data_IF_389466263906
#
_entry.id   IF_389466263906
#
_cell.length_a   1.000
_cell.length_b   1.000
_cell.length_c   1.000
_cell.angle_alpha   90.00
_cell.angle_beta   90.00
_cell.angle_gamma   90.00
#
_symmetry.space_group_name_H-M   'P 1'
#
loop_
_entity.id
_entity.type
_entity.pdbx_description
1 polymer ?
#
# COMPACT_ATOMS: atom_id res chain seq x y z
N UNK A 1 -33.76 6.24 8.32
CA UNK A 1 -32.73 6.95 7.35
C UNK A 1 -31.83 6.19 7.01
N UNK A 2 -31.43 5.59 8.06
CA UNK A 2 -30.18 4.18 8.08
C UNK A 2 -30.25 3.26 6.54
N UNK A 3 -31.37 3.02 6.59
CA UNK A 3 -31.97 2.01 5.02
C UNK A 3 -31.37 2.65 4.02
N UNK A 4 -31.08 3.77 3.32
CA UNK A 4 -30.82 4.08 2.65
C UNK A 4 -28.76 4.52 2.38
N UNK A 5 -28.61 4.75 3.08
CA UNK A 5 -27.03 4.78 3.58
C UNK A 5 -26.16 3.82 2.50
N UNK A 6 -26.92 2.15 2.89
CA UNK A 6 -26.04 1.26 2.50
C UNK A 6 -25.84 0.85 0.54
N UNK A 7 -26.77 1.52 -0.34
CA UNK A 7 -26.79 1.41 -1.11
C UNK A 7 -25.67 2.62 -1.92
N UNK A 8 -25.74 3.62 -1.35
CA UNK A 8 -24.81 4.90 -1.57
C UNK A 8 -23.31 4.63 -1.22
N UNK A 9 -23.12 3.78 0.15
CA UNK A 9 -21.85 3.18 -0.15
C UNK A 9 -21.13 2.32 -0.98
N UNK A 10 -22.07 1.59 -1.62
CA UNK A 10 -21.83 0.53 -2.03
C UNK A 10 -21.47 1.13 -3.52
N UNK A 11 -22.47 1.89 -3.75
CA UNK A 11 -22.28 2.67 -5.13
C UNK A 11 -20.80 3.37 -5.11
N UNK A 12 -21.13 4.22 -4.14
CA UNK A 12 -19.14 5.36 -4.17
C UNK A 12 -18.07 3.80 -4.34
N UNK A 13 -18.43 2.67 -3.55
CA UNK A 13 -17.36 1.86 -3.34
C UNK A 13 -17.12 1.21 -4.64
N UNK A 14 -18.20 0.97 -5.36
CA UNK A 14 -17.54 0.18 -7.03
C UNK A 14 -17.83 1.20 -7.49
N UNK A 15 -18.07 2.72 -7.47
CA UNK A 15 -17.12 3.88 -8.51
C UNK A 15 -15.72 4.21 -8.01
N UNK A 16 -15.03 3.79 -6.96
CA UNK A 16 -14.05 3.88 -6.56
C UNK A 16 -12.99 2.83 -7.09
N UNK A 17 -13.18 1.63 -6.72
CA UNK A 17 -12.38 0.24 -7.54
C UNK A 17 -12.70 -0.08 -8.74
N UNK A 18 -13.84 0.94 -9.57
CA UNK A 18 -13.11 0.99 -11.01
C UNK A 18 -11.82 1.91 -11.64
N UNK A 19 -11.35 2.93 -11.35
CA UNK A 19 -11.11 4.04 -11.65
C UNK A 19 -9.03 4.20 -10.97
N UNK A 20 -9.13 3.35 -9.81
CA UNK A 20 -7.57 2.93 -9.06
C UNK A 20 -6.50 2.73 -10.29
N UNK A 21 -5.20 2.86 -9.57
CA UNK A 21 -4.12 2.58 -10.20
C UNK A 21 -3.90 1.24 -10.87
N UNK A 22 -4.88 1.19 -11.74
CA UNK A 22 -4.87 -0.31 -12.22
C UNK A 22 -3.65 -0.06 -13.63
N UNK A 23 -2.34 -1.07 -13.42
CA UNK A 23 -1.38 -1.01 -14.59
C UNK A 23 -2.50 -1.21 -16.23
N UNK A 24 -2.83 -0.72 -17.15
CA UNK A 24 -2.90 -1.06 -18.08
C UNK A 24 -1.90 -1.39 -19.04
N UNK A 25 -1.65 -2.36 -20.17
CA UNK A 25 -0.30 -1.94 -21.30
C UNK A 25 -0.75 -0.85 -22.12
N UNK A 26 0.11 -0.60 -22.52
CA UNK A 26 -0.86 0.56 -23.74
C UNK A 26 -1.21 -0.26 -25.55
N UNK A 27 -1.45 0.11 -25.64
CA UNK A 27 -2.14 -0.12 -27.28
C UNK A 27 -1.60 1.18 -28.31
N UNK A 28 -0.97 0.09 -29.65
CA UNK A 28 -0.30 1.13 -30.43
C UNK A 28 -2.14 0.91 -31.53
N UNK A 29 -2.21 2.08 -31.67
CA UNK A 29 -3.14 2.25 -32.85
C UNK A 29 -2.30 1.75 -34.08
N UNK A 30 -3.03 0.80 -35.12
CA UNK A 30 -2.96 -0.01 -36.02
C UNK A 30 -2.92 1.33 -37.44
N UNK A 31 -2.09 1.44 -38.03
CA UNK A 31 -2.65 2.14 -39.11
C UNK A 31 -3.95 1.54 -39.93
N UNK A 32 -4.17 2.67 -40.16
CA UNK A 32 -6.38 2.74 -40.74
C UNK A 32 -6.13 2.22 -42.31
N UNK A 33 -6.31 1.04 -42.73
CA UNK A 33 -6.45 0.76 -43.92
C UNK A 33 -7.49 1.19 -44.87
N UNK A 34 -8.11 2.15 -44.33
CA UNK A 34 -8.62 3.48 -44.80
C UNK A 34 -8.42 4.14 -46.23
N UNK A 35 -9.14 3.28 -47.33
CA UNK A 35 -8.74 3.69 -49.04
C UNK A 35 -8.78 5.68 -49.08
N UNK A 36 -9.19 6.20 -48.07
CA UNK A 36 -9.80 7.76 -47.99
C UNK A 36 -8.90 8.46 -46.75
N UNK A 37 -7.93 7.70 -45.96
CA UNK A 37 -7.43 8.69 -45.06
C UNK A 37 -5.92 9.32 -46.17
N UNK A 38 -5.54 10.43 -46.16
CA UNK A 38 -4.45 11.07 -46.89
C UNK A 38 -2.86 10.17 -46.28
N UNK A 39 -2.31 10.01 -47.00
CA UNK A 39 -0.78 9.50 -46.42
C UNK A 39 -0.05 10.59 -45.37
N UNK A 40 -0.88 11.05 -44.66
CA UNK A 40 -0.54 11.83 -43.63
C UNK A 40 -0.41 10.90 -42.60
N UNK A 41 0.63 9.87 -42.42
CA UNK A 41 1.35 9.33 -41.37
C UNK A 41 1.78 11.03 -40.62
N UNK A 42 0.49 10.77 -39.48
CA UNK A 42 0.74 12.25 -38.65
C UNK A 42 1.46 11.74 -37.56
N UNK A 43 2.97 12.35 -38.37
CA UNK A 43 4.34 13.05 -37.52
C UNK A 43 3.55 14.34 -36.74
N UNK A 44 4.50 14.30 -35.06
CA UNK A 44 4.17 15.24 -34.94
C UNK A 44 3.86 16.64 -35.60
N UNK A 45 2.64 17.74 -34.78
CA UNK A 45 2.45 18.69 -35.10
C UNK A 45 3.60 20.07 -36.03
N UNK A 46 4.44 19.90 -36.61
CA UNK A 46 5.79 21.04 -36.67
C UNK A 46 6.05 22.21 -35.80
N UNK A 47 6.92 22.06 -34.91
CA UNK A 47 6.79 23.20 -33.96
C UNK A 47 6.41 22.99 -32.42
N UNK A 48 5.74 22.14 -32.42
CA UNK A 48 4.57 21.45 -31.02
C UNK A 48 5.22 20.34 -30.53
N UNK A 49 5.35 19.90 -29.42
CA UNK A 49 5.39 18.79 -28.64
C UNK A 49 4.39 18.93 -27.59
N UNK A 50 4.32 17.57 -27.39
CA UNK A 50 3.33 17.27 -25.66
C UNK A 50 4.15 17.57 -24.78
N UNK A 51 3.29 17.87 -23.88
CA UNK A 51 3.92 17.78 -22.60
C UNK A 51 3.20 17.50 -21.07
N UNK A 52 3.90 16.44 -20.63
CA UNK A 52 3.21 15.79 -19.44
C UNK A 52 2.41 16.44 -18.23
N UNK A 53 3.00 17.88 -18.22
CA UNK A 53 2.57 18.23 -17.27
C UNK A 53 3.44 17.98 -15.49
N UNK A 54 2.86 18.52 -14.40
CA UNK A 54 3.36 18.44 -13.25
C UNK A 54 2.10 18.11 -12.28
N UNK A 55 2.72 17.33 -10.98
CA UNK A 55 1.90 16.79 -10.07
C UNK A 55 1.87 17.82 -8.89
N UNK A 56 0.57 17.37 -8.06
CA UNK A 56 0.55 17.52 -6.49
C UNK A 56 -0.26 16.60 -5.66
N UNK A 57 0.76 16.74 -3.91
CA UNK A 57 -0.36 15.73 -3.31
C UNK A 57 -1.38 16.38 -3.13
N UNK A 58 -2.18 15.52 -3.60
CA UNK A 58 -3.89 15.57 -3.23
C UNK A 58 -4.36 14.82 -1.80
N UNK A 59 -5.92 14.34 -1.67
CA UNK A 59 -6.23 13.74 -0.21
C UNK A 59 -5.15 12.03 -0.11
N UNK A 60 -4.79 12.26 0.86
CA UNK A 60 -4.65 10.93 1.79
C UNK A 60 -5.74 10.44 3.09
N UNK A 61 -6.16 9.04 2.68
CA UNK A 61 -6.75 8.40 3.32
C UNK A 61 -5.98 6.82 4.20
N UNK A 62 -5.66 6.97 5.41
CA UNK A 62 -4.80 5.50 5.87
C UNK A 62 -3.49 6.08 6.90
N UNK A 63 -3.41 5.12 7.46
CA UNK A 63 -2.66 4.83 8.64
C UNK A 63 -1.20 5.04 8.40
N UNK A 64 -0.56 5.45 7.19
CA UNK A 64 0.57 5.60 7.08
C UNK A 64 1.03 6.78 7.36
N UNK A 65 2.27 7.07 8.08
CA UNK A 65 2.90 8.33 8.25
C UNK A 65 3.95 8.94 7.37
N UNK A 66 4.22 8.04 6.44
CA UNK A 66 4.96 8.57 5.20
C UNK A 66 4.59 8.82 4.08
N UNK A 67 4.56 9.81 3.29
CA UNK A 67 3.42 9.78 2.19
C UNK A 67 3.65 10.92 0.98
N UNK A 68 4.62 11.63 1.82
CA UNK A 68 5.47 12.52 0.57
C UNK A 68 6.09 12.05 -0.79
N UNK A 69 6.38 13.08 -1.39
CA UNK A 69 6.93 12.40 -3.16
C UNK A 69 8.28 11.84 -2.76
N UNK A 70 9.11 12.18 -1.68
CA UNK A 70 10.68 11.33 -1.62
C UNK A 70 10.71 9.95 -1.35
N UNK A 71 9.66 9.19 -0.81
CA UNK A 71 9.12 7.99 -0.95
C UNK A 71 7.68 7.54 -0.22
N UNK A 72 6.52 7.17 -0.72
CA UNK A 72 5.47 7.25 -0.24
C UNK A 72 5.39 5.81 0.06
N UNK A 73 5.23 5.56 1.10
CA UNK A 73 4.86 4.38 1.93
C UNK A 73 3.07 4.01 1.95
N UNK A 74 2.73 3.12 1.64
CA UNK A 74 1.05 2.58 1.74
C UNK A 74 0.90 1.49 2.72
N UNK A 75 0.68 2.11 3.48
CA UNK A 75 -0.11 0.50 4.41
C UNK A 75 -1.57 0.14 3.62
N UNK A 76 -1.43 -1.64 4.04
CA UNK A 76 -2.83 -2.11 3.45
C UNK A 76 -3.93 -1.19 3.90
N UNK A 77 -4.87 -1.18 2.81
CA UNK A 77 -6.06 -0.23 2.84
C UNK A 77 -5.35 1.27 2.78
N UNK A 78 -4.65 1.87 2.69
CA UNK A 78 -4.00 2.76 2.53
C UNK A 78 -4.67 4.00 1.31
N UNK A 79 -4.93 5.07 0.76
CA UNK A 79 -5.15 5.55 -0.58
C UNK A 79 -4.22 6.68 -0.61
N UNK A 80 -4.12 6.76 -1.00
CA UNK A 80 -3.38 8.88 -1.94
C UNK A 80 -4.20 9.17 -3.33
N UNK A 81 -4.71 10.42 -3.04
CA UNK A 81 -4.48 11.09 -4.83
C UNK A 81 -3.19 11.67 -5.16
N UNK A 82 -3.20 11.07 -6.14
CA UNK A 82 -2.23 12.42 -6.92
C UNK A 82 -3.46 12.87 -7.81
N UNK A 83 -2.72 14.23 -7.58
CA UNK A 83 -3.36 15.44 -8.45
C UNK A 83 -2.81 15.84 -9.85
N UNK A 84 -3.17 16.13 -10.49
CA UNK A 84 -2.39 16.70 -12.14
C UNK A 84 -2.71 17.92 -12.25
N UNK A 85 -1.59 18.71 -11.94
CA UNK A 85 -1.60 20.28 -12.22
C UNK A 85 -2.31 20.63 -13.15
N UNK A 86 -3.32 21.12 -13.43
CA UNK A 86 -4.13 21.55 -14.82
C UNK A 86 -3.56 22.59 -15.19
N UNK A 87 -3.26 22.87 -16.75
CA UNK A 87 -2.69 23.83 -17.20
C UNK A 87 -0.92 23.69 -17.33
N UNK A 88 -0.57 22.75 -17.07
CA UNK A 88 0.93 22.82 -16.83
C UNK A 88 1.22 21.70 -18.06
N UNK A 89 -0.02 20.89 -18.53
CA UNK A 89 0.15 20.06 -19.84
C UNK A 89 0.46 20.51 -20.76
N UNK A 90 0.61 20.17 -21.87
CA UNK A 90 0.61 20.23 -23.75
C UNK A 90 0.14 18.90 -24.53
N UNK A 91 -0.70 19.15 -25.08
CA UNK A 91 -1.37 18.04 -26.23
C UNK A 91 -1.08 18.40 -27.79
N UNK A 92 -0.20 19.72 -28.16
CA UNK A 92 -0.67 20.49 -28.94
C UNK A 92 0.35 19.86 -30.40
N UNK A 93 0.88 18.93 -29.71
CA UNK A 93 1.97 17.54 -30.55
C UNK A 93 0.85 16.52 -30.75
N UNK A 94 -0.17 16.44 -30.45
CA UNK A 94 -1.08 15.53 -30.87
C UNK A 94 -1.27 14.76 -31.98
N UNK A 95 -0.99 14.32 -32.75
CA UNK A 95 -1.11 13.53 -34.20
C UNK A 95 -2.42 13.61 -34.90
N UNK A 96 -3.50 13.69 -33.67
CA UNK A 96 -4.86 13.39 -33.83
C UNK A 96 -5.90 14.15 -33.16
N UNK A 97 -5.94 15.33 -33.17
CA UNK A 97 -7.25 16.59 -32.65
C UNK A 97 -8.22 16.33 -32.47
N UNK A 98 -8.46 15.69 -33.05
CA UNK A 98 -10.06 14.71 -32.95
C UNK A 98 -10.48 13.59 -31.97
N UNK A 99 -9.31 12.93 -31.36
CA UNK A 99 -9.42 12.03 -30.19
C UNK A 99 -8.96 12.83 -29.22
N UNK A 100 -9.43 12.85 -27.99
CA UNK A 100 -9.03 13.56 -26.58
C UNK A 100 -8.58 12.70 -26.14
N UNK A 101 -6.84 12.98 -26.23
CA UNK A 101 -5.50 13.02 -25.54
C UNK A 101 -6.00 13.29 -24.24
N UNK A 102 -4.90 12.60 -23.29
CA UNK A 102 -4.88 13.32 -22.23
C UNK A 102 -3.15 12.03 -21.26
N UNK A 103 -3.69 12.65 -19.35
CA UNK A 103 -2.48 12.46 -18.70
C UNK A 103 -2.89 10.75 -18.02
N UNK A 104 -2.01 10.04 -18.31
CA UNK A 104 -1.69 8.91 -17.22
C UNK A 104 0.14 8.65 -16.55
N UNK A 105 -0.25 7.70 -15.72
CA UNK A 105 0.94 7.41 -15.29
C UNK A 105 1.83 5.94 -15.27
N UNK A 106 3.13 6.65 -16.01
CA UNK A 106 3.76 5.19 -16.39
C UNK A 106 4.32 4.25 -15.56
N UNK A 107 4.61 3.37 -15.10
CA UNK A 107 5.38 2.07 -14.49
C UNK A 107 6.49 2.15 -14.75
N UNK A 108 7.19 2.63 -13.74
CA UNK A 108 9.13 1.85 -13.56
C UNK A 108 9.46 1.08 -12.46
N UNK A 109 10.64 0.53 -12.71
CA UNK A 109 10.51 -0.68 -11.27
C UNK A 109 12.43 0.67 -10.92
N UNK A 110 12.30 1.71 -11.42
CA UNK A 110 13.37 2.62 -10.82
C UNK A 110 12.83 4.29 -11.24
N UNK A 111 13.64 5.09 -10.91
CA UNK A 111 13.44 6.53 -11.31
C UNK A 111 13.55 6.48 -12.89
N UNK A 112 12.71 7.23 -13.66
CA UNK A 112 12.88 6.96 -15.24
C UNK A 112 14.09 7.94 -15.42
N UNK A 113 14.44 8.14 -16.50
CA UNK A 113 15.57 8.71 -17.21
C UNK A 113 15.53 8.97 -18.73
N UNK A 114 14.79 8.55 -19.16
CA UNK A 114 14.88 8.89 -20.76
C UNK A 114 12.92 9.38 -20.65
N UNK A 115 12.91 10.76 -21.85
CA UNK A 115 11.90 11.29 -21.90
C UNK A 115 12.15 11.20 -23.68
N UNK A 116 10.69 11.69 -24.53
CA UNK A 116 10.65 11.53 -25.53
C UNK A 116 9.91 10.78 -26.33
N UNK A 117 9.88 10.63 -28.02
CA UNK A 117 8.67 9.57 -27.87
C UNK A 117 8.89 8.11 -27.29
N UNK A 118 7.55 7.61 -27.67
CA UNK A 118 7.29 5.99 -27.33
C UNK A 118 8.12 5.16 -27.55
N UNK A 119 9.31 5.13 -28.60
CA UNK A 119 10.28 4.34 -29.09
C UNK A 119 11.30 4.46 -27.69
N UNK A 120 11.60 5.56 -27.60
CA UNK A 120 12.83 6.21 -27.22
C UNK A 120 12.28 5.83 -25.21
N UNK A 121 11.54 6.10 -24.96
CA UNK A 121 10.37 5.43 -23.69
C UNK A 121 10.77 4.22 -23.35
N UNK A 122 10.15 2.82 -24.11
CA UNK A 122 10.22 2.17 -24.06
C UNK A 122 11.77 1.47 -24.30
N UNK A 123 12.57 2.13 -24.54
CA UNK A 123 13.95 1.66 -24.52
C UNK A 123 14.52 2.39 -23.21
N UNK A 124 13.65 2.81 -22.23
CA UNK A 124 14.38 3.16 -20.91
C UNK A 124 14.17 2.08 -19.87
N UNK A 125 15.63 1.70 -19.22
CA UNK A 125 15.88 0.37 -18.77
C UNK A 125 14.81 0.18 -17.22
N UNK A 126 14.45 1.33 -17.06
CA UNK A 126 13.28 1.24 -16.08
C UNK A 126 11.93 1.27 -16.32
N UNK A 127 11.53 0.75 -17.41
CA UNK A 127 9.98 0.61 -17.92
C UNK A 127 9.93 -0.87 -16.91
N UNK A 128 8.50 -0.91 -16.32
CA UNK A 128 8.07 -2.45 -15.40
C UNK A 128 7.83 -2.74 -16.54
N UNK A 129 8.58 -4.23 -17.19
CA UNK A 129 8.16 -5.36 -17.83
C UNK A 129 8.06 -6.86 -17.74
N UNK A 130 7.81 -6.35 -16.41
CA UNK A 130 7.21 -7.93 -15.59
C UNK A 130 5.81 -7.48 -15.19
N UNK A 131 4.66 -8.61 -15.12
CA UNK A 131 5.15 -9.86 -16.39
C UNK A 131 4.65 -8.72 -18.05
N UNK A 132 5.26 -9.65 -18.80
CA UNK A 132 4.81 -8.95 -20.52
C UNK A 132 3.53 -9.30 -20.79
N UNK A 133 2.67 -7.73 -21.13
CA UNK A 133 1.35 -7.90 -21.69
C UNK A 133 1.38 -9.25 -22.92
N UNK A 134 -0.06 -9.63 -22.11
CA UNK A 134 -0.11 -10.88 -23.14
C UNK A 134 -1.57 -10.79 -24.41
N UNK A 135 -1.13 -11.09 -25.46
CA UNK A 135 -2.29 -10.69 -26.36
C UNK A 135 -1.97 -9.58 -27.09
N UNK A 136 -3.14 -9.41 -28.47
CA UNK A 136 -3.11 -8.24 -29.23
C UNK A 136 -1.70 -7.29 -29.54
N UNK A 137 -1.98 -5.99 -30.13
CA UNK A 137 -1.30 -5.24 -30.36
C UNK A 137 -0.68 -4.31 -29.08
N UNK A 138 -0.79 -4.91 -27.84
CA UNK A 138 -0.66 -4.80 -26.61
C UNK A 138 1.09 -4.36 -26.43
N UNK A 139 1.39 -2.83 -25.90
CA UNK A 139 3.09 -2.98 -25.79
C UNK A 139 3.23 -2.22 -24.24
N UNK A 140 4.38 -2.10 -23.97
CA UNK A 140 5.01 -1.34 -22.86
C UNK A 140 4.56 0.16 -23.16
N UNK A 141 4.93 1.29 -22.07
CA UNK A 141 4.63 0.81 -20.49
C UNK A 141 3.51 0.44 -20.03
N UNK A 142 3.30 0.15 -18.74
CA UNK A 142 2.02 0.08 -18.11
C UNK A 142 1.78 1.64 -18.17
N UNK A 143 0.18 1.28 -17.99
CA UNK A 143 0.08 3.32 -17.91
C UNK A 143 -1.32 3.04 -16.71
N UNK A 144 -1.38 3.75 -15.75
CA UNK A 144 -2.39 4.25 -15.29
C UNK A 144 -3.51 5.43 -15.42
N UNK A 145 -4.45 5.12 -15.97
CA UNK A 145 -5.59 6.75 -16.42
C UNK A 145 -6.26 7.03 -15.56
N UNK A 146 -7.06 8.11 -15.21
CA UNK A 146 -8.39 8.68 -14.97
C UNK A 146 -9.08 8.49 -16.29
N UNK A 147 -10.13 8.21 -16.12
CA UNK A 147 -11.58 7.87 -17.11
C UNK A 147 -11.90 9.59 -17.55
N UNK A 148 -11.60 10.47 -17.21
CA UNK A 148 -12.01 11.94 -17.70
C UNK A 148 -10.79 12.70 -18.03
N UNK A 149 -9.88 11.49 -18.52
CA UNK A 149 -8.54 12.36 -18.68
C UNK A 149 -7.48 13.24 -18.29
N UNK A 150 -7.84 13.83 -16.92
CA UNK A 150 -7.34 14.53 -16.35
C UNK A 150 -5.76 14.60 -16.10
N UNK A 151 -5.77 13.19 -15.73
CA UNK A 151 -4.48 12.91 -15.23
C UNK A 151 -4.84 12.49 -13.68
N UNK A 152 -5.62 13.08 -12.58
CA UNK A 152 -5.98 12.28 -11.75
C UNK A 152 -6.21 11.01 -10.83
N UNK A 153 -5.41 10.59 -10.35
CA UNK A 153 -5.10 9.22 -10.29
C UNK A 153 -5.37 8.65 -8.56
N UNK A 154 -6.59 8.05 -7.99
CA UNK A 154 -6.04 7.61 -6.96
C UNK A 154 -5.20 6.41 -6.92
N UNK A 155 -4.37 6.41 -5.61
CA UNK A 155 -3.10 5.27 -5.89
C UNK A 155 -3.44 4.92 -4.50
N UNK A 156 -4.12 3.27 -4.47
CA UNK A 156 -4.95 2.33 -3.31
C UNK A 156 -3.94 1.10 -2.95
N UNK A 157 -3.75 0.69 -1.74
CA UNK A 157 -3.23 -0.52 -1.91
C UNK A 157 -3.59 -1.14 -0.69
N UNK A 158 -4.20 -2.18 -2.06
CA UNK A 158 -5.29 -3.23 -2.06
C UNK A 158 -4.73 -4.47 -2.29
N UNK A 159 -3.58 -4.75 -2.27
CA UNK A 159 -2.55 -6.03 -2.48
C UNK A 159 -2.59 -6.20 -3.95
N UNK A 160 -3.01 -5.96 -4.92
CA UNK A 160 -3.24 -5.73 -6.48
C UNK A 160 -1.71 -6.25 -6.72
N UNK A 161 -1.25 -4.78 -6.55
CA UNK A 161 0.02 -4.55 -7.22
C UNK A 161 1.00 -5.79 -7.07
N UNK A 162 1.06 -5.75 -5.41
CA UNK A 162 2.09 -6.85 -5.09
C UNK A 162 1.77 -8.35 -5.63
N UNK A 163 0.81 -8.47 -5.52
CA UNK A 163 0.40 -9.84 -6.34
C UNK A 163 0.95 -9.68 -8.08
N UNK A 164 0.32 -8.54 -8.46
CA UNK A 164 0.85 -8.75 -9.90
C UNK A 164 2.33 -8.31 -10.01
N UNK A 165 3.27 -7.45 -9.55
CA UNK A 165 4.57 -7.53 -9.90
C UNK A 165 5.37 -7.80 -9.06
N UNK A 166 4.89 -8.06 -7.44
CA UNK A 166 5.69 -8.45 -6.56
C UNK A 166 5.43 -10.23 -5.98
N UNK A 167 4.99 -11.14 -6.69
CA UNK A 167 4.57 -12.35 -6.24
C UNK A 167 3.66 -12.51 -4.96
N UNK A 168 2.99 -11.32 -4.77
CA UNK A 168 2.51 -11.54 -3.00
C UNK A 168 3.69 -10.80 -2.12
N UNK A 169 4.51 -10.48 -2.64
CA UNK A 169 5.26 -9.61 -1.50
C UNK A 169 5.22 -8.18 -1.83
N UNK A 170 5.63 -7.36 -0.97
CA UNK A 170 5.88 -5.55 -0.87
C UNK A 170 6.59 -5.11 -1.96
N UNK A 171 6.28 -4.58 -3.02
CA UNK A 171 6.73 -3.88 -4.16
C UNK A 171 7.07 -2.17 -3.94
N UNK A 172 7.73 -1.81 -4.34
CA UNK A 172 8.45 -0.46 -5.16
C UNK A 172 8.74 -0.45 -6.30
N UNK A 173 7.25 0.67 -6.74
CA UNK A 173 7.09 0.87 -7.76
C UNK A 173 7.41 2.77 -8.30
N UNK A 174 7.87 3.31 -9.41
CA UNK A 174 8.18 4.50 -9.49
C UNK A 174 6.94 4.92 -10.66
N UNK A 175 6.33 5.95 -10.73
CA UNK A 175 5.20 6.60 -11.67
C UNK A 175 6.02 8.04 -12.26
N UNK A 176 5.48 8.40 -13.06
CA UNK A 176 5.87 9.71 -13.63
C UNK A 176 4.13 9.86 -14.70
N UNK A 177 4.24 11.00 -14.95
CA UNK A 177 3.07 11.68 -15.90
C UNK A 177 3.44 11.40 -17.18
N UNK A 178 2.75 10.50 -17.71
CA UNK A 178 2.42 10.23 -18.92
C UNK A 178 1.61 10.98 -20.23
N UNK A 179 1.42 11.22 -21.58
CA UNK A 179 0.68 11.91 -22.48
C UNK A 179 0.68 10.64 -23.03
N UNK A 180 -1.16 10.55 -23.66
CA UNK A 180 -1.18 9.66 -24.31
C UNK A 180 -2.24 10.11 -25.49
N UNK A 181 -2.91 10.11 -26.74
CA UNK A 181 -3.33 10.12 -27.45
C UNK A 181 -4.64 10.13 -27.35
N UNK A 182 -5.37 8.74 -27.47
CA UNK A 182 -6.40 8.69 -27.32
C UNK A 182 -6.90 7.53 -25.50
N UNK A 183 -7.74 7.82 -25.19
CA UNK A 183 -8.21 6.66 -24.68
C UNK A 183 -9.48 5.58 -25.12
N UNK A 184 -9.10 4.27 -25.00
CA UNK A 184 -10.16 3.69 -25.36
C UNK A 184 -10.64 2.11 -24.27
N UNK A 185 -11.24 2.73 -23.43
CA UNK A 185 -11.69 1.98 -22.17
C UNK A 185 -10.74 2.73 -21.17
N UNK A 186 -9.90 1.88 -20.40
CA UNK A 186 -9.05 2.37 -19.38
C UNK A 186 -7.60 1.97 -20.25
N UNK A 187 -7.66 1.68 -21.32
CA UNK A 187 -6.67 1.61 -22.10
C UNK A 187 -6.21 2.64 -23.32
N UNK A 188 -4.59 3.76 -22.56
CA UNK A 188 -3.93 4.19 -22.96
C UNK A 188 -3.55 3.96 -25.02
N UNK A 189 -3.93 4.58 -25.74
CA UNK A 189 -3.33 4.29 -27.33
C UNK A 189 -2.66 5.86 -27.85
N UNK A 190 -1.86 4.90 -28.68
CA UNK A 190 -0.62 5.90 -28.93
C UNK A 190 -0.89 5.70 -30.19
N UNK A 191 -0.64 6.89 -31.14
CA UNK A 191 -1.11 7.40 -32.62
C UNK A 191 0.27 7.84 -33.29
N UNK A 192 -0.05 7.60 -34.95
CA UNK A 192 1.49 8.36 -35.51
C UNK A 192 2.59 6.74 -36.19
N UNK A 193 2.99 7.32 -37.06
CA UNK A 193 3.85 6.16 -37.88
C UNK A 193 5.35 6.66 -37.70
N UNK A 194 6.79 6.26 -36.73
CA UNK A 194 6.19 5.38 -36.04
C UNK A 194 5.13 5.64 -34.32
N UNK A 195 4.92 4.73 -33.94
CA UNK A 195 3.17 5.02 -32.79
C UNK A 195 4.30 5.82 -31.79
N UNK A 196 3.45 7.24 -31.50
CA UNK A 196 3.68 7.61 -30.51
C UNK A 196 4.65 8.89 -30.40
N UNK A 197 4.69 9.41 -31.90
CA UNK A 197 5.81 10.29 -31.75
C UNK A 197 6.18 11.33 -31.18
N UNK A 198 4.51 11.77 -30.85
CA UNK A 198 4.77 12.88 -29.74
C UNK A 198 4.61 13.18 -28.48
N UNK A 199 4.76 11.33 -27.71
CA UNK A 199 4.07 11.40 -26.36
C UNK A 199 5.82 12.46 -25.30
N UNK A 200 5.42 12.23 -24.34
CA UNK A 200 6.08 13.03 -23.19
C UNK A 200 5.49 12.54 -22.01
N UNK A 201 6.91 12.50 -21.19
CA UNK A 201 6.71 11.72 -19.71
C UNK A 201 7.60 12.73 -19.01
N UNK A 202 7.23 12.82 -17.87
CA UNK A 202 7.99 13.92 -17.30
C UNK A 202 8.66 13.49 -16.27
N UNK A 203 9.75 12.91 -16.52
CA UNK A 203 10.61 12.26 -15.59
C UNK A 203 11.64 13.49 -14.18
N UNK A 204 11.28 14.79 -14.69
CA UNK A 204 11.62 15.52 -13.21
C UNK A 204 10.30 15.56 -12.52
N UNK A 205 9.34 15.10 -12.22
CA UNK A 205 8.07 14.88 -11.55
C UNK A 205 7.61 13.38 -11.24
N UNK A 206 8.82 12.27 -11.23
CA UNK A 206 8.76 11.21 -10.89
C UNK A 206 8.46 10.92 -9.69
N UNK A 207 7.60 9.97 -8.59
CA UNK A 207 7.65 9.90 -7.78
C UNK A 207 7.59 8.11 -7.25
N UNK A 208 8.07 7.44 -6.08
CA UNK A 208 7.69 6.53 -5.67
C UNK A 208 6.97 6.14 -4.27
N UNK A 209 6.07 5.06 -5.13
CA UNK A 209 5.16 4.23 -4.22
C UNK A 209 6.07 2.86 -3.89
N UNK A 210 5.84 2.83 -2.29
CA UNK A 210 6.15 1.65 -1.44
C UNK A 210 4.82 0.66 -0.91
N UNK A 211 4.15 -0.18 -1.61
CA UNK A 211 2.62 -0.85 -1.58
C UNK A 211 3.16 -2.45 -0.31
N UNK A 212 3.16 -2.06 0.97
CA UNK A 212 3.40 -2.75 1.93
C UNK A 212 1.95 -4.12 2.43
N UNK A 213 2.73 -5.47 2.31
CA UNK A 213 1.39 -6.10 2.56
C UNK A 213 0.72 -5.92 4.22
N UNK A 214 -0.34 -5.97 4.36
CA UNK A 214 -1.08 -6.21 5.84
C UNK A 214 -0.28 -7.17 6.46
N UNK A 215 -0.31 -6.54 7.89
CA UNK A 215 0.33 -6.87 9.03
C UNK A 215 -0.23 -8.14 9.18
N UNK A 216 0.15 -8.91 9.67
CA UNK A 216 -1.13 -10.36 9.82
C UNK A 216 -0.80 -10.96 11.88
N UNK A 217 -0.94 -11.36 12.15
CA UNK A 217 -0.88 -12.25 13.09
C UNK A 217 -1.85 -13.73 13.18
N UNK A 218 -0.51 -14.71 13.09
CA UNK A 218 -1.07 -16.28 13.05
C UNK A 218 -0.71 -17.43 14.23
N UNK A 219 -1.31 -18.21 14.28
CA UNK A 219 -0.45 -19.09 15.02
C UNK A 219 -1.14 -18.74 16.55
N UNK A 220 -1.92 -17.89 16.78
CA UNK A 220 -2.01 -17.38 17.99
C UNK A 220 -2.51 -18.70 19.19
N UNK A 221 -1.57 -18.42 20.63
CA UNK A 221 -1.50 -19.30 21.35
C UNK A 221 -1.73 -18.71 22.67
N UNK A 222 -2.50 -19.16 23.27
CA UNK A 222 -2.36 -18.20 24.84
C UNK A 222 -1.84 -18.94 25.75
N UNK A 223 -1.27 -20.23 25.49
CA UNK A 223 -0.49 -20.95 26.01
C UNK A 223 1.05 -20.84 25.63
N UNK A 224 1.54 -20.98 26.22
CA UNK A 224 3.44 -21.31 25.49
C UNK A 224 4.21 -21.22 26.81
N UNK A 225 5.23 -22.46 26.22
CA UNK A 225 5.87 -23.23 27.07
C UNK A 225 5.19 -23.62 28.19
N UNK A 226 4.01 -24.56 28.38
CA UNK A 226 3.46 -25.27 29.65
C UNK A 226 2.55 -24.31 30.52
N UNK A 227 3.23 -22.94 30.14
CA UNK A 227 3.05 -21.82 31.01
C UNK A 227 0.87 -21.58 30.33
N UNK A 228 0.44 -20.90 31.10
CA UNK A 228 -1.31 -20.32 31.34
C UNK A 228 -1.04 -18.61 30.92
N UNK A 229 0.35 -18.42 31.43
CA UNK A 229 0.37 -17.00 31.50
C UNK A 229 1.69 -16.76 30.32
N UNK A 230 1.88 -17.07 29.57
CA UNK A 230 2.31 -17.19 28.60
C UNK A 230 1.57 -17.16 27.07
N UNK A 231 1.64 -16.41 25.87
CA UNK A 231 1.09 -16.70 24.72
C UNK A 231 1.75 -16.11 23.53
N UNK A 232 1.64 -16.73 22.61
CA UNK A 232 2.46 -16.68 21.65
C UNK A 232 1.61 -16.38 20.33
N UNK A 233 2.39 -15.82 19.26
CA UNK A 233 1.53 -15.84 17.45
C UNK A 233 2.67 -15.38 17.00
N UNK A 234 2.10 -16.03 15.80
CA UNK A 234 3.46 -15.66 14.50
C UNK A 234 3.04 -14.37 13.50
N UNK A 235 4.11 -13.25 13.20
CA UNK A 235 4.10 -12.37 12.74
C UNK A 235 4.72 -12.32 11.40
N UNK A 236 3.74 -11.11 10.62
CA UNK A 236 4.39 -11.15 9.28
C UNK A 236 3.82 -10.10 8.63
N UNK A 237 4.23 -8.89 7.66
CA UNK A 237 3.75 -8.28 6.51
C UNK A 237 4.43 -6.69 7.14
N UNK A 238 3.64 -5.77 6.46
CA UNK A 238 4.21 -4.59 6.53
C UNK A 238 5.59 -3.87 6.08
N UNK A 239 6.40 -2.76 6.64
CA UNK A 239 7.54 -2.34 6.28
C UNK A 239 8.57 -3.57 6.98
N UNK A 240 8.45 -4.61 8.02
CA UNK A 240 9.22 -5.36 8.08
C UNK A 240 9.87 -6.45 7.07
N UNK A 241 8.75 -6.63 6.36
CA UNK A 241 8.60 -7.52 5.27
C UNK A 241 9.46 -6.82 3.90
N UNK A 242 9.39 -5.61 3.66
CA UNK A 242 9.80 -4.65 2.50
C UNK A 242 11.25 -4.67 2.92
N UNK A 243 11.97 -4.12 4.32
CA UNK A 243 12.79 -3.91 4.69
C UNK A 243 13.14 -4.52 5.82
N UNK A 244 14.26 -5.64 6.03
CA UNK A 244 14.88 -6.20 6.83
C UNK A 244 15.12 -5.76 8.12
N UNK A 245 15.46 -4.65 8.30
CA UNK A 245 16.50 -3.73 8.78
C UNK A 245 15.46 -3.41 10.01
N UNK A 246 13.97 -3.37 9.58
CA UNK A 246 13.14 -2.99 10.16
C UNK A 246 12.39 -3.75 11.18
N UNK A 247 11.28 -3.46 11.86
CA UNK A 247 10.82 -4.53 13.44
C UNK A 247 9.67 -3.84 13.68
N UNK A 248 8.71 -4.81 14.14
CA UNK A 248 7.54 -3.91 14.90
C UNK A 248 7.65 -3.90 16.11
N UNK A 249 6.68 -3.04 16.37
CA UNK A 249 5.99 -2.49 18.02
C UNK A 249 4.85 -3.07 17.79
N UNK A 250 4.91 -3.38 19.55
CA UNK A 250 4.24 -4.72 19.88
C UNK A 250 3.31 -4.01 21.38
N UNK A 251 2.28 -3.93 21.18
CA UNK A 251 1.69 -3.15 22.59
C UNK A 251 0.90 -4.49 23.06
N UNK A 252 0.97 -4.71 24.15
CA UNK A 252 0.04 -6.15 24.74
C UNK A 252 -0.84 -5.35 26.08
N UNK A 253 -1.99 -5.00 26.27
CA UNK A 253 -2.97 -4.46 27.42
C UNK A 253 -4.28 -5.26 27.34
N UNK A 254 -4.35 -4.91 28.87
CA UNK A 254 -5.87 -6.04 29.18
C UNK A 254 -6.79 -4.78 28.53
N UNK A 255 -8.21 -5.68 28.14
CA UNK A 255 -9.34 -4.71 27.43
C UNK A 255 -9.92 -3.71 28.75
N UNK A 256 -9.79 -5.03 29.65
CA UNK A 256 -10.33 -4.17 30.80
C UNK A 256 -9.74 -2.79 31.74
N UNK A 257 -8.76 -3.02 31.70
CA UNK A 257 -7.83 -2.50 32.62
C UNK A 257 -6.05 -1.84 31.45
N UNK A 258 -6.19 -0.75 30.58
CA UNK A 258 -5.21 -0.65 29.49
C UNK A 258 -3.97 -0.53 30.48
N UNK A 259 -3.62 0.23 31.83
CA UNK A 259 -2.94 0.24 32.39
C UNK A 259 -1.98 -1.25 32.27
N UNK A 260 -2.89 -2.24 32.50
CA UNK A 260 -2.04 -3.57 33.12
C UNK A 260 -1.67 -3.95 31.88
N UNK A 261 -0.30 -4.28 31.63
CA UNK A 261 0.27 -4.19 30.53
C UNK A 261 1.28 -5.96 30.01
N UNK A 262 1.19 -6.54 28.86
CA UNK A 262 2.02 -7.67 28.88
C UNK A 262 3.51 -7.28 28.41
N UNK A 263 4.30 -8.39 29.03
CA UNK A 263 5.56 -8.05 28.22
C UNK A 263 6.16 -9.16 27.31
N UNK A 264 6.78 -9.00 26.08
CA UNK A 264 7.25 -9.16 24.87
C UNK A 264 8.55 -10.13 25.91
N UNK A 265 8.86 -11.13 25.42
CA UNK A 265 9.98 -12.27 25.85
C UNK A 265 10.71 -12.15 25.10
N UNK A 266 10.41 -12.76 23.62
CA UNK A 266 11.22 -13.19 22.30
C UNK A 266 11.77 -12.14 21.75
N UNK A 267 12.55 -11.07 21.98
CA UNK A 267 13.15 -10.04 21.78
C UNK A 267 12.52 -9.38 20.93
N UNK A 268 13.29 -8.41 19.54
CA UNK A 268 12.68 -7.75 18.85
C UNK A 268 11.95 -8.61 17.69
N UNK A 269 10.71 -8.03 17.27
CA UNK A 269 10.14 -8.81 16.65
C UNK A 269 10.37 -8.33 14.97
N UNK A 270 10.54 -9.07 14.20
CA UNK A 270 10.84 -8.44 12.30
C UNK A 270 9.63 -9.96 11.71
N UNK A 271 9.83 -9.78 10.14
CA UNK A 271 8.77 -10.36 9.38
C UNK A 271 9.23 -11.71 9.79
N UNK A 272 8.12 -12.87 9.93
CA UNK A 272 7.90 -14.25 9.97
C UNK A 272 8.48 -14.60 11.75
N UNK A 273 8.95 -13.74 12.73
CA UNK A 273 9.03 -14.46 13.84
C UNK A 273 8.04 -14.57 14.72
N UNK A 274 8.23 -15.74 15.34
CA UNK A 274 7.06 -15.69 16.30
C UNK A 274 7.32 -14.84 17.77
N UNK A 275 6.64 -14.22 18.20
CA UNK A 275 6.41 -13.56 19.10
C UNK A 275 5.88 -14.19 20.31
N UNK A 276 6.53 -13.66 21.49
CA UNK A 276 6.19 -14.66 22.63
C UNK A 276 5.91 -13.60 24.26
N UNK A 277 5.26 -13.53 24.74
CA UNK A 277 4.98 -12.83 25.48
C UNK A 277 4.63 -13.58 26.76
N UNK A 278 4.55 -12.69 28.35
CA UNK A 278 3.76 -13.02 29.36
C UNK A 278 3.10 -12.04 29.70
N UNK A 279 2.25 -12.11 30.79
CA UNK A 279 1.00 -11.79 31.34
C UNK A 279 1.18 -11.87 32.90
N UNK A 280 0.95 -10.96 33.70
CA UNK A 280 0.65 -11.16 35.40
C UNK A 280 -0.84 -10.96 35.90
N UNK A 281 -2.04 -10.54 34.87
CA UNK A 281 -3.22 -10.66 35.40
C UNK A 281 -4.22 -11.31 34.37
N UNK A 282 -4.77 -12.43 34.73
CA UNK A 282 -6.11 -13.20 33.95
C UNK A 282 -6.96 -12.19 33.05
N UNK A 283 -7.20 -12.61 31.81
CA UNK A 283 -7.88 -12.02 31.02
C UNK A 283 -7.92 -11.59 29.53
N UNK A 284 -9.04 -10.54 29.18
CA UNK A 284 -8.97 -10.70 27.40
C UNK A 284 -7.84 -9.72 26.92
N UNK A 285 -6.88 -9.47 26.34
CA UNK A 285 -5.83 -8.52 26.27
C UNK A 285 -6.45 -8.23 24.73
N UNK A 286 -5.81 -6.87 24.28
CA UNK A 286 -5.87 -6.41 23.16
C UNK A 286 -4.50 -6.16 22.75
N UNK A 287 -4.25 -6.58 21.87
CA UNK A 287 -2.33 -6.84 20.81
C UNK A 287 -2.86 -5.77 19.59
N UNK A 288 -1.84 -4.40 19.54
CA UNK A 288 -1.61 -3.73 19.09
C UNK A 288 -0.38 -4.38 18.43
N UNK A 289 -0.29 -4.29 17.00
CA UNK A 289 0.90 -4.38 16.18
C UNK A 289 1.39 -3.18 15.45
N UNK A 290 2.46 -1.95 15.10
CA UNK A 290 2.49 -1.22 14.70
C UNK A 290 3.59 -1.69 14.06
N UNK A 291 4.27 -0.82 12.54
CA UNK A 291 5.79 -0.88 12.49
C UNK A 291 6.31 0.73 11.98
N UNK A 292 7.80 0.83 11.51
CA UNK A 292 7.79 2.50 11.15
C UNK A 292 7.24 3.29 10.53
N UNK A 293 5.85 2.59 9.86
CA UNK A 293 5.05 3.68 8.72
C UNK A 293 3.90 3.69 9.73
N UNK A 294 3.66 3.34 10.59
CA UNK A 294 2.47 3.23 11.36
C UNK A 294 1.23 2.40 11.08
N UNK A 295 1.72 1.47 10.18
CA UNK A 295 0.74 0.65 9.33
C UNK A 295 0.25 -0.62 10.73
N UNK A 296 -0.99 -0.47 11.27
CA UNK A 296 -1.49 -1.32 12.17
C UNK A 296 -1.98 -2.73 11.78
N UNK A 297 -1.84 -3.52 13.12
CA UNK A 297 -2.60 -4.59 13.09
C UNK A 297 -3.20 -5.17 14.49
N UNK A 298 -4.35 -5.19 14.85
CA UNK A 298 -5.23 -5.29 16.38
C UNK A 298 -6.04 -6.58 16.02
N UNK A 299 -6.03 -7.10 17.09
CA UNK A 299 -6.21 -8.42 17.51
C UNK A 299 -6.38 -9.15 18.89
N UNK A 300 -7.38 -9.39 19.52
CA UNK A 300 -7.07 -10.33 21.08
C UNK A 300 -6.94 -11.28 21.09
N UNK A 301 -6.22 -11.57 22.47
CA UNK A 301 -5.97 -13.19 22.96
C UNK A 301 -6.69 -13.35 24.41
N UNK A 302 -7.24 -14.26 24.74
CA UNK A 302 -7.87 -14.64 25.77
C UNK A 302 -6.72 -15.31 26.62
N UNK A 303 -6.46 -14.73 27.72
CA UNK A 303 -5.74 -15.20 28.57
C UNK A 303 -5.98 -15.31 29.48
N UNK A 304 -7.81 -16.15 30.32
CA UNK A 304 -8.12 -16.04 31.47
C UNK A 304 -7.56 -17.48 32.22
N UNK A 305 -7.10 -18.16 30.96
CA UNK A 305 -6.68 -19.09 31.69
C UNK A 305 -5.85 -19.07 32.61
N UNK A 306 -5.14 -17.91 32.53
CA UNK A 306 -3.94 -17.57 33.73
C UNK A 306 -4.13 -17.47 34.89
N UNK A 307 -3.53 -18.06 36.28
CA UNK A 307 -3.21 -18.28 37.19
C UNK A 307 -2.82 -17.10 38.33
N UNK A 308 -3.48 -15.93 38.31
CA UNK A 308 -2.63 -14.97 39.02
C UNK A 308 -1.72 -15.67 40.86
N UNK A 309 -0.76 -15.54 40.87
CA UNK A 309 -0.37 -15.62 41.14
C UNK A 309 -1.49 -14.96 42.96
N UNK A 310 -1.60 -15.85 43.85
CA UNK A 310 -2.21 -15.73 45.14
C UNK A 310 -1.26 -15.78 46.56
N UNK A 311 -1.16 -14.36 46.87
CA UNK A 311 -0.51 -14.25 47.99
C UNK A 311 -1.81 -14.32 49.69
N UNK A 312 -1.58 -15.39 50.36
CA UNK A 312 -2.36 -16.14 51.23
C UNK A 312 -2.02 -15.29 52.85
N UNK A 313 -2.66 -14.03 53.39
CA UNK A 313 -1.51 -13.47 54.55
C UNK A 313 -2.73 -13.65 55.51
N UNK A 314 -2.75 -14.67 56.75
CA UNK A 314 -3.46 -14.76 57.40
C UNK A 314 -3.79 -13.77 58.60
N UNK A 315 -5.14 -13.98 58.95
CA UNK A 315 -5.20 -12.65 60.30
C UNK A 315 -4.91 -12.94 61.49
N UNK A 316 -4.31 -12.25 62.45
CA UNK A 316 -3.67 -12.85 63.38
C UNK A 316 -3.98 -11.34 64.87
N UNK A 317 -4.60 -11.98 65.43
CA UNK A 317 -4.77 -11.12 66.70
C UNK A 317 -3.60 -11.21 67.55
N UNK A 318 -3.04 -9.75 67.98
CA UNK A 318 -2.21 -9.30 68.61
C UNK A 318 -2.12 -8.26 69.60
N UNK A 319 -1.68 -8.29 70.78
CA UNK A 319 -1.69 -7.49 71.67
C UNK A 319 -1.27 -6.04 71.13
N UNK A 320 -1.43 -5.02 72.14
CA UNK A 320 -0.42 -3.23 71.82
C UNK A 320 1.15 -3.86 72.18
N UNK A 321 1.73 -3.30 71.42
CA UNK A 321 3.05 -3.58 71.49
C UNK A 321 3.98 -4.29 71.34
N UNK A 322 3.34 -5.88 71.06
CA UNK A 322 3.53 -7.52 70.47
C UNK A 322 4.44 -7.11 69.16
N UNK A 323 5.60 -7.85 68.85
CA UNK A 323 6.12 -8.15 67.69
C UNK A 323 5.50 -9.80 67.40
N UNK A 324 4.87 -9.79 66.40
CA UNK A 324 4.28 -11.26 65.73
C UNK A 324 5.01 -11.22 64.00
N UNK A 325 5.02 -12.25 63.80
CA UNK A 325 5.50 -12.83 62.67
C UNK A 325 4.19 -13.85 62.09
N UNK A 326 3.53 -12.88 60.89
CA UNK A 326 2.54 -13.77 60.00
C UNK A 326 3.07 -14.53 58.88
N UNK A 327 2.82 -16.02 58.77
CA UNK A 327 3.32 -16.65 57.58
C UNK A 327 2.54 -16.31 57.01
N UNK A 328 3.54 -16.07 55.59
CA UNK A 328 2.94 -15.66 53.96
C UNK A 328 2.81 -16.71 53.49
N UNK A 329 2.26 -17.50 52.87
CA UNK A 329 1.89 -18.87 52.01
C UNK A 329 1.75 -18.03 50.95
N UNK A 330 2.44 -18.07 49.88
CA UNK A 330 1.89 -18.45 48.31
C UNK A 330 1.74 -19.60 47.54
N UNK A 331 0.43 -19.40 47.04
CA UNK A 331 -0.47 -20.18 46.02
C UNK A 331 -0.43 -20.24 44.53
N UNK A 332 -0.70 -21.18 44.01
CA UNK A 332 -0.13 -21.05 42.39
C UNK A 332 1.53 -20.42 41.71
N UNK A 333 2.17 -20.68 42.47
CA UNK A 333 3.43 -20.08 42.39
C UNK A 333 4.44 -21.75 41.53
N UNK A 334 4.01 -21.51 40.35
CA UNK A 334 4.90 -22.74 39.71
C UNK A 334 6.26 -22.14 38.83
N UNK A 335 7.17 -23.22 39.99
CA UNK A 335 8.45 -22.42 38.97
C UNK A 335 8.82 -22.88 37.58
#
# INVERSE_FOLDING_TARGET
>A
MLKRLFPITLLMLVATLGFSQNPQPIKIASPSNSPNQPESVLACVPGFGNEAGTISLGAFVGSSNDVDFDTMYLCFNDQILIDHDAGTESFAGDPDMTSPAGIGYAFYDCPPTVNGDLITIQSDPCVTDTPLPVGGAMALPYIATSPDNSGDVLFENLGFLQTLFGGGSPVLKWFAPITYDQLNGATAVFEGNPAGPCVDVNTDVAFAVVYLNEITATNIQSTFGGSNCQGSFDIAGGLPEFDAAESYNISITLNSDPSITGTVISGTATNGENVKFKITTPGLYDVVVTDGKACPANFQIDMTGCTALEMIIPDLTATPGSQICLPVTVSNFNN
#
